data_IF_471433395333
#
_entry.id   IF_471433395333
#
_cell.length_a   1.000
_cell.length_b   1.000
_cell.length_c   1.000
_cell.angle_alpha   90.00
_cell.angle_beta   90.00
_cell.angle_gamma   90.00
#
_symmetry.space_group_name_H-M   'P 1'
#
loop_
_entity.id
_entity.type
_entity.pdbx_description
1 polymer ?
#
# COMPACT_ATOMS: atom_id res chain seq x y z
N UNK A 1 27.67 9.81 -0.34
CA UNK A 1 27.42 8.29 -0.45
C UNK A 1 25.63 8.03 -0.69
N UNK A 2 24.51 8.66 -0.53
CA UNK A 2 23.25 8.14 -0.83
C UNK A 2 23.34 8.77 -2.49
N UNK A 3 23.91 10.07 -2.54
CA UNK A 3 24.57 10.89 -3.93
C UNK A 3 24.75 9.79 -4.62
N UNK A 4 25.93 8.83 -4.44
CA UNK A 4 26.24 7.67 -4.80
C UNK A 4 25.11 6.72 -5.72
N UNK A 5 24.25 6.38 -4.89
CA UNK A 5 23.20 5.59 -4.84
C UNK A 5 22.05 6.22 -5.86
N UNK A 6 22.05 7.75 -5.94
CA UNK A 6 21.02 8.12 -6.64
C UNK A 6 21.84 8.14 -7.82
N UNK A 7 23.04 8.71 -8.48
CA UNK A 7 23.59 8.64 -9.52
C UNK A 7 23.79 6.73 -10.49
N UNK A 8 24.10 6.09 -9.15
CA UNK A 8 23.60 4.96 -9.59
C UNK A 8 22.58 4.51 -10.72
N UNK A 9 21.19 5.09 -10.30
CA UNK A 9 19.94 4.87 -10.54
C UNK A 9 19.46 5.43 -11.54
N UNK A 10 20.37 6.45 -11.78
CA UNK A 10 19.65 7.53 -12.32
C UNK A 10 20.18 7.71 -13.83
N UNK A 11 21.39 7.69 -13.56
CA UNK A 11 22.72 7.71 -14.48
C UNK A 11 23.40 6.34 -14.85
N UNK A 12 22.75 5.73 -13.89
CA UNK A 12 23.64 4.05 -14.68
C UNK A 12 25.15 3.90 -14.36
N UNK A 13 25.92 4.62 -13.47
CA UNK A 13 27.28 4.94 -13.03
C UNK A 13 27.27 3.77 -12.04
N UNK A 14 28.68 3.48 -12.44
CA UNK A 14 29.16 2.28 -11.59
C UNK A 14 30.41 3.39 -10.96
N UNK A 15 29.78 3.85 -9.19
CA UNK A 15 31.41 4.35 -8.60
C UNK A 15 33.08 4.00 -8.39
N UNK A 16 33.38 4.25 -9.00
CA UNK A 16 35.09 3.45 -8.57
C UNK A 16 35.40 2.99 -7.59
N UNK A 17 35.96 1.75 -7.21
CA UNK A 17 36.53 1.00 -6.39
C UNK A 17 37.28 2.25 -5.04
N UNK A 18 38.15 2.87 -5.80
CA UNK A 18 38.90 4.20 -4.44
C UNK A 18 37.53 4.79 -3.59
N UNK A 19 36.47 5.63 -4.62
CA UNK A 19 34.96 5.79 -4.15
C UNK A 19 34.28 4.89 -3.04
N UNK A 20 33.97 3.61 -3.67
CA UNK A 20 33.73 2.85 -3.17
C UNK A 20 33.78 2.82 -1.22
N UNK A 21 35.50 2.61 -1.12
CA UNK A 21 36.34 2.12 -0.03
C UNK A 21 35.99 3.41 0.82
N UNK A 22 35.95 4.64 0.33
CA UNK A 22 35.81 6.12 0.79
C UNK A 22 33.98 6.50 1.67
N UNK A 23 33.75 5.47 0.85
CA UNK A 23 31.60 5.57 1.06
C UNK A 23 31.73 5.00 2.36
N UNK A 24 32.06 3.97 2.43
CA UNK A 24 32.05 2.68 3.29
C UNK A 24 32.57 3.29 4.48
N UNK A 25 34.11 3.61 4.56
CA UNK A 25 34.37 4.24 6.02
C UNK A 25 33.87 5.31 6.47
N UNK A 26 33.13 5.83 5.45
CA UNK A 26 32.39 6.96 6.41
C UNK A 26 30.88 6.98 6.59
N UNK A 27 30.53 5.88 5.45
CA UNK A 27 28.95 5.21 6.26
C UNK A 27 28.24 5.92 7.06
N UNK A 28 28.81 5.72 8.55
CA UNK A 28 28.36 5.95 9.72
C UNK A 28 28.11 7.38 9.86
N UNK A 29 28.71 8.56 9.18
CA UNK A 29 28.68 9.67 8.77
C UNK A 29 27.43 10.45 8.76
N UNK A 30 26.63 9.30 7.88
CA UNK A 30 25.45 9.50 7.62
C UNK A 30 24.29 10.41 8.84
N UNK A 31 24.78 9.65 9.89
CA UNK A 31 23.44 9.93 11.21
C UNK A 31 23.95 11.47 11.53
N UNK A 32 25.13 11.80 11.24
CA UNK A 32 24.90 13.35 11.53
C UNK A 32 24.88 14.75 10.49
N UNK A 33 24.05 13.82 9.19
CA UNK A 33 23.25 14.67 8.02
C UNK A 33 22.36 14.74 8.42
N UNK A 34 21.27 15.99 8.44
CA UNK A 34 19.85 16.78 8.35
C UNK A 34 18.71 15.28 7.67
N UNK A 35 17.77 15.27 8.53
CA UNK A 35 17.24 13.89 7.75
C UNK A 35 16.34 14.95 6.94
N UNK A 36 15.68 15.99 6.53
CA UNK A 36 15.15 16.44 5.31
C UNK A 36 16.31 16.10 3.91
N UNK A 37 17.62 16.62 4.11
CA UNK A 37 18.90 16.31 3.19
C UNK A 37 18.78 14.62 2.86
N UNK A 38 18.59 13.60 3.73
CA UNK A 38 18.75 12.68 3.46
C UNK A 38 17.13 12.00 2.73
N UNK A 39 16.03 12.46 2.97
CA UNK A 39 14.71 12.30 2.62
C UNK A 39 14.91 13.00 1.32
N UNK A 40 15.23 13.96 0.65
CA UNK A 40 15.39 14.51 -0.11
C UNK A 40 16.45 13.34 -1.29
N UNK A 41 17.61 12.95 -1.01
CA UNK A 41 18.06 12.12 -1.58
C UNK A 41 17.46 10.76 -1.74
N UNK A 42 16.95 9.54 -0.84
CA UNK A 42 15.97 8.81 -0.85
C UNK A 42 14.66 8.65 -1.75
N UNK A 43 14.08 10.31 -1.96
CA UNK A 43 12.80 10.59 -2.64
C UNK A 43 13.67 10.11 -3.98
N UNK A 44 14.61 10.71 -4.21
CA UNK A 44 15.63 10.81 -5.58
C UNK A 44 15.58 8.98 -6.31
N UNK A 45 16.32 8.51 -4.89
CA UNK A 45 16.55 7.19 -5.42
C UNK A 45 15.29 6.50 -5.65
N UNK A 46 14.02 6.30 -4.88
CA UNK A 46 12.84 5.49 -5.04
C UNK A 46 12.09 5.84 -6.42
N UNK A 47 12.33 7.07 -6.81
CA UNK A 47 11.51 7.79 -8.18
C UNK A 47 12.56 6.95 -9.22
N UNK A 48 13.18 6.89 -9.26
CA UNK A 48 14.29 5.88 -10.30
C UNK A 48 13.66 4.98 -10.34
N UNK A 49 14.02 5.18 -12.10
CA UNK A 49 13.48 3.68 -12.86
C UNK A 49 14.12 2.24 -12.58
N UNK A 50 15.54 2.65 -12.06
CA UNK A 50 16.88 1.49 -11.68
C UNK A 50 16.72 1.41 -10.27
N UNK A 51 16.16 2.18 -9.20
CA UNK A 51 16.02 1.65 -7.70
C UNK A 51 17.03 0.92 -7.13
N UNK A 52 16.57 -0.35 -7.89
CA UNK A 52 17.26 -1.33 -7.38
C UNK A 52 18.57 -1.60 -7.60
N UNK A 53 18.95 -0.65 -8.46
CA UNK A 53 20.89 -0.66 -8.61
C UNK A 53 21.06 0.73 -7.01
N UNK A 54 20.42 1.62 -7.02
CA UNK A 54 20.56 2.35 -6.01
C UNK A 54 20.49 2.02 -4.45
N UNK A 55 19.60 1.02 -4.23
CA UNK A 55 19.46 0.04 -3.16
C UNK A 55 20.41 -0.55 -2.77
N UNK A 56 21.09 -1.58 -3.79
CA UNK A 56 22.15 -2.61 -3.82
C UNK A 56 23.19 -1.69 -3.63
N UNK A 57 23.87 -0.59 -4.06
CA UNK A 57 24.67 -0.18 -3.62
C UNK A 57 24.68 1.12 -2.30
N UNK A 58 23.37 1.11 -2.05
CA UNK A 58 23.12 1.77 -0.32
C UNK A 58 23.49 0.25 0.85
N UNK A 59 23.19 -1.11 0.15
CA UNK A 59 23.55 -1.90 1.13
C UNK A 59 25.01 -2.53 1.01
N UNK A 60 25.51 -2.02 -0.06
CA UNK A 60 27.03 -2.41 -0.29
C UNK A 60 27.93 -1.19 0.48
N UNK A 61 27.23 -0.04 0.80
CA UNK A 61 27.95 0.98 1.53
C UNK A 61 27.56 0.77 2.85
N UNK A 62 26.96 -0.06 3.45
CA UNK A 62 26.21 -0.07 4.93
C UNK A 62 25.33 1.08 5.35
N UNK A 63 24.45 1.23 4.31
CA UNK A 63 23.50 2.66 4.12
C UNK A 63 22.33 2.04 5.28
N UNK A 64 21.99 1.01 5.24
CA UNK A 64 20.63 0.73 6.01
C UNK A 64 20.41 0.84 7.24
N UNK A 65 21.21 -0.29 8.15
CA UNK A 65 21.35 0.42 9.37
C UNK A 65 21.53 1.66 10.11
N UNK A 66 22.38 2.89 9.44
CA UNK A 66 22.26 4.50 9.92
C UNK A 66 20.99 4.87 9.56
N UNK A 67 20.23 4.44 8.04
CA UNK A 67 19.43 5.35 7.51
C UNK A 67 17.48 4.66 8.15
N UNK A 68 17.38 3.63 7.24
CA UNK A 68 16.25 2.25 7.94
C UNK A 68 17.12 1.80 8.33
N UNK A 69 17.19 1.22 9.84
CA UNK A 69 17.68 0.20 10.69
C UNK A 69 16.73 -0.93 10.66
N UNK A 70 15.16 -0.60 10.32
CA UNK A 70 13.78 -1.25 10.43
C UNK A 70 14.04 -2.31 9.07
N UNK A 71 14.25 -1.61 8.15
CA UNK A 71 15.18 -2.84 6.86
C UNK A 71 15.67 -3.03 6.78
N UNK A 72 16.76 -3.07 7.52
CA UNK A 72 18.14 -3.61 8.02
C UNK A 72 17.60 -5.23 8.79
N UNK A 73 16.16 -4.59 9.86
CA UNK A 73 15.90 -5.60 10.68
C UNK A 73 15.35 -6.73 9.75
N UNK A 74 14.64 -6.41 8.75
CA UNK A 74 14.11 -7.76 7.72
C UNK A 74 14.86 -8.56 7.29
N UNK A 75 16.50 -8.55 7.37
CA UNK A 75 17.44 -9.24 6.60
C UNK A 75 17.56 -10.41 7.25
N UNK A 76 17.62 -11.58 6.88
CA UNK A 76 17.43 -13.29 7.06
C UNK A 76 16.37 -13.42 7.80
N UNK A 77 15.69 -12.58 7.70
CA UNK A 77 14.44 -13.01 8.36
C UNK A 77 13.18 -13.93 7.55
N UNK A 78 13.68 -15.42 7.68
CA UNK A 78 12.50 -16.02 7.12
C UNK A 78 11.04 -15.98 7.33
N UNK A 79 10.76 -16.32 6.03
CA UNK A 79 8.52 -15.96 6.00
C UNK A 79 7.93 -17.37 6.00
N UNK A 80 6.54 -17.08 5.89
CA UNK A 80 6.16 -18.36 5.59
C UNK A 80 6.50 -19.21 4.41
N UNK A 81 5.70 -21.11 4.42
CA UNK A 81 6.48 -21.42 3.09
C UNK A 81 5.66 -20.93 1.64
N UNK A 82 4.98 -20.42 1.57
CA UNK A 82 4.65 -19.36 0.33
C UNK A 82 5.95 -17.99 -0.16
N UNK A 83 6.46 -17.83 0.55
CA UNK A 83 7.61 -17.02 0.15
C UNK A 83 8.88 -17.56 0.21
N UNK A 84 9.78 -17.95 -0.69
CA UNK A 84 11.40 -18.43 -1.12
C UNK A 84 11.88 -17.05 -0.97
N UNK A 85 11.86 -15.70 -0.56
CA UNK A 85 12.70 -14.75 0.09
C UNK A 85 12.40 -14.25 1.31
N UNK A 86 13.70 -14.32 2.23
CA UNK A 86 13.50 -13.21 3.28
C UNK A 86 12.34 -12.08 3.21
N UNK A 87 12.28 -11.36 4.60
CA UNK A 87 11.51 -9.68 4.19
C UNK A 87 12.07 -9.26 3.39
N UNK A 88 13.35 -8.81 3.52
CA UNK A 88 14.39 -7.51 2.97
C UNK A 88 14.09 -7.72 1.27
N UNK A 89 14.17 -9.03 0.99
CA UNK A 89 14.80 -9.45 -0.49
C UNK A 89 13.37 -9.81 -1.17
N UNK A 90 12.19 -9.81 -0.61
CA UNK A 90 10.56 -10.39 -0.75
C UNK A 90 10.45 -8.10 -0.98
N UNK A 91 10.72 -7.37 -0.23
CA UNK A 91 10.70 -5.74 0.00
C UNK A 91 10.68 -5.24 -1.27
N UNK A 92 12.49 -5.79 -1.52
CA UNK A 92 12.73 -5.13 -2.81
C UNK A 92 12.83 -6.25 -4.05
N UNK A 93 12.03 -7.31 -3.98
CA UNK A 93 11.16 -7.89 -5.17
C UNK A 93 9.48 -7.19 -5.67
N UNK A 94 9.26 -7.07 -4.43
CA UNK A 94 7.66 -5.92 -4.50
C UNK A 94 8.06 -4.75 -5.02
N UNK A 95 9.14 -3.91 -4.46
CA UNK A 95 9.50 -2.77 -5.15
C UNK A 95 10.00 -3.12 -6.45
N UNK A 96 10.87 -4.09 -7.03
CA UNK A 96 10.94 -4.57 -8.93
C UNK A 96 9.39 -4.23 -9.45
N UNK A 97 8.72 -5.21 -8.98
CA UNK A 97 7.46 -5.56 -9.35
C UNK A 97 6.48 -4.01 -9.69
N UNK A 98 6.48 -2.98 -8.73
CA UNK A 98 6.04 -1.55 -8.70
C UNK A 98 6.69 -0.97 -9.78
N UNK A 99 8.01 -0.63 -10.10
CA UNK A 99 8.49 -0.03 -11.09
C UNK A 99 8.18 -0.83 -12.48
N UNK A 100 8.27 -2.13 -12.65
CA UNK A 100 8.00 -2.98 -14.18
C UNK A 100 6.49 -2.29 -14.35
N UNK A 101 5.25 -2.20 -13.31
CA UNK A 101 3.85 -2.30 -13.50
C UNK A 101 3.55 -0.99 -13.96
N UNK A 102 4.43 0.05 -13.19
CA UNK A 102 4.68 1.52 -13.50
C UNK A 102 5.20 1.52 -14.99
N UNK A 103 6.33 1.00 -15.42
CA UNK A 103 6.69 0.90 -17.11
C UNK A 103 5.83 0.90 -17.28
N UNK A 104 4.83 -0.42 -17.79
CA UNK A 104 4.36 -1.31 -18.41
C UNK A 104 2.68 -2.08 -18.15
N UNK A 105 2.01 -1.27 -17.64
CA UNK A 105 0.67 -1.47 -16.87
C UNK A 105 0.20 -2.11 -17.82
N UNK A 106 0.05 -1.94 -18.92
CA UNK A 106 -0.60 -2.70 -19.86
C UNK A 106 -0.67 -4.42 -19.72
N UNK A 107 1.09 -4.93 -19.55
CA UNK A 107 1.34 -6.53 -18.90
C UNK A 107 0.51 -7.19 -18.00
N UNK A 108 0.47 -6.26 -16.99
CA UNK A 108 0.11 -6.38 -15.74
C UNK A 108 -1.25 -6.66 -15.53
N UNK A 109 -1.80 -5.50 -16.13
CA UNK A 109 -3.72 -5.35 -16.07
C UNK A 109 -4.37 -5.43 -17.01
N UNK A 110 -4.04 -5.14 -18.25
CA UNK A 110 -4.47 -5.44 -19.43
C UNK A 110 -4.34 -4.14 -20.22
N UNK A 111 -4.93 -3.33 -21.50
CA UNK A 111 -5.09 -2.67 -22.17
C UNK A 111 -6.13 -1.44 -21.37
N UNK A 112 -7.46 -2.02 -21.05
CA UNK A 112 -8.26 -0.86 -20.61
C UNK A 112 -8.17 -0.13 -19.32
N UNK A 113 -7.50 -0.94 -18.32
CA UNK A 113 -6.78 -0.35 -17.17
C UNK A 113 -5.36 0.39 -17.43
N UNK A 114 -4.34 0.25 -18.42
CA UNK A 114 -2.83 0.31 -18.56
C UNK A 114 -3.44 2.22 -18.34
N UNK A 115 -4.29 3.09 -19.58
CA UNK A 115 -4.13 4.37 -19.13
C UNK A 115 -4.45 4.89 -17.50
N UNK A 116 -6.03 4.43 -17.71
CA UNK A 116 -6.01 5.10 -16.17
C UNK A 116 -5.07 5.51 -15.21
N UNK A 117 -4.31 4.06 -14.50
CA UNK A 117 -3.61 3.36 -13.71
C UNK A 117 -2.61 4.44 -14.36
N UNK A 118 -1.57 4.75 -15.24
CA UNK A 118 -0.69 5.67 -15.63
C UNK A 118 -0.75 6.84 -15.44
N UNK A 119 -2.33 7.45 -15.43
CA UNK A 119 -2.43 9.38 -15.19
C UNK A 119 -2.39 8.76 -13.66
N UNK A 120 -3.35 8.15 -13.00
CA UNK A 120 -2.97 7.90 -11.60
C UNK A 120 -1.48 8.25 -10.79
N UNK A 121 -0.90 7.37 -11.33
CA UNK A 121 0.36 7.12 -10.56
C UNK A 121 1.22 7.94 -11.25
N UNK A 122 1.26 9.51 -12.38
CA UNK A 122 1.84 10.23 -12.93
C UNK A 122 0.88 11.60 -12.00
N UNK A 123 -0.02 11.77 -11.23
CA UNK A 123 -0.32 12.63 -10.58
C UNK A 123 0.51 13.20 -9.70
N UNK A 124 0.85 14.71 -9.50
CA UNK A 124 1.98 14.95 -8.28
C UNK A 124 1.39 15.19 -7.08
N UNK A 125 2.09 14.58 -6.82
CA UNK A 125 1.78 14.57 -5.02
C UNK A 125 2.75 15.14 -4.15
N UNK A 126 3.01 14.71 -2.63
CA UNK A 126 3.30 15.57 -2.00
C UNK A 126 4.88 15.87 -1.99
N UNK A 127 5.96 17.06 -1.49
CA UNK A 127 6.97 17.26 -1.54
C UNK A 127 7.43 17.36 -3.21
N UNK A 128 6.86 17.28 -3.85
CA UNK A 128 7.14 17.12 -5.52
C UNK A 128 7.49 16.04 -6.20
N UNK A 129 7.04 15.00 -5.18
CA UNK A 129 7.24 13.49 -5.67
C UNK A 129 6.00 13.07 -6.78
N UNK A 130 5.75 12.16 -7.46
CA UNK A 130 4.69 11.66 -7.88
C UNK A 130 4.04 10.65 -7.60
N UNK A 131 2.80 10.55 -7.95
CA UNK A 131 1.97 9.52 -6.55
C UNK A 131 2.63 7.80 -6.98
N UNK A 132 2.68 7.66 -8.15
CA UNK A 132 3.96 6.31 -8.57
C UNK A 132 4.69 6.38 -7.72
N UNK A 133 5.60 7.64 -7.33
CA UNK A 133 6.53 7.55 -5.94
C UNK A 133 6.42 7.05 -4.83
N UNK A 134 5.29 8.10 -4.36
CA UNK A 134 4.51 7.53 -3.10
C UNK A 134 4.13 6.04 -3.04
N UNK A 135 3.59 5.16 -3.88
CA UNK A 135 3.53 3.87 -4.29
C UNK A 135 4.22 3.18 -3.60
N UNK A 136 5.88 3.16 -4.54
CA UNK A 136 7.03 2.82 -4.36
C UNK A 136 7.56 2.93 -2.59
N UNK A 137 7.04 4.51 -2.30
CA UNK A 137 7.38 3.96 -0.23
C UNK A 137 6.46 3.29 -0.12
N UNK A 138 5.35 3.17 -0.14
CA UNK A 138 4.44 1.95 0.07
C UNK A 138 5.30 0.39 0.27
N UNK A 139 5.43 -0.06 -1.10
CA UNK A 139 6.34 -1.39 -1.09
C UNK A 139 7.26 -1.60 -0.42
N UNK A 140 8.24 -0.40 -0.32
CA UNK A 140 9.00 -0.64 1.11
C UNK A 140 8.65 -0.54 2.13
N UNK A 141 7.75 -0.07 2.45
CA UNK A 141 7.30 -0.31 3.84
C UNK A 141 6.20 -1.28 4.31
N UNK A 142 5.30 -1.62 2.95
CA UNK A 142 4.16 -2.61 3.48
C UNK A 142 4.40 -3.66 4.36
N UNK A 143 5.57 -4.08 4.61
CA UNK A 143 5.62 -5.30 5.65
C UNK A 143 7.29 -5.24 6.53
N UNK A 144 6.75 -4.04 6.63
CA UNK A 144 8.11 -3.46 8.00
C UNK A 144 8.00 -3.80 9.47
N UNK A 145 6.95 -4.25 9.73
CA UNK A 145 6.96 -4.98 10.82
C UNK A 145 6.80 -6.30 10.88
N UNK A 146 7.01 -7.22 10.05
CA UNK A 146 6.95 -8.61 10.25
C UNK A 146 8.13 -8.93 11.38
N UNK A 147 9.19 -8.22 11.60
CA UNK A 147 10.26 -8.52 12.57
C UNK A 147 9.99 -8.15 13.97
N UNK A 148 9.15 -7.17 13.92
CA UNK A 148 8.19 -6.98 15.69
C UNK A 148 7.77 -7.63 15.95
N UNK A 149 6.64 -8.02 14.82
CA UNK A 149 5.49 -9.05 15.33
C UNK A 149 5.58 -10.02 15.38
N UNK A 150 7.19 -11.17 14.60
CA UNK A 150 7.69 -12.31 14.75
C UNK A 150 7.31 -12.97 15.68
N UNK A 151 6.17 -14.09 15.96
CA UNK A 151 5.77 -15.10 16.66
C UNK A 151 5.53 -16.54 16.66
N UNK A 152 6.12 -17.49 16.99
CA UNK A 152 6.42 -18.66 16.90
C UNK A 152 4.98 -19.39 17.57
N UNK A 153 4.43 -20.44 16.74
CA UNK A 153 3.35 -21.06 17.52
C UNK A 153 3.85 -21.86 18.26
N UNK A 154 3.34 -22.42 19.25
CA UNK A 154 3.30 -24.25 19.97
C UNK A 154 3.88 -25.14 18.57
N UNK A 155 2.98 -25.15 17.68
CA UNK A 155 3.16 -26.15 16.32
C UNK A 155 4.57 -25.76 16.02
N UNK A 156 5.18 -24.98 15.83
CA UNK A 156 6.26 -24.48 15.49
C UNK A 156 6.11 -23.29 14.09
N UNK A 157 4.93 -23.04 14.09
CA UNK A 157 4.87 -22.49 12.99
C UNK A 157 4.99 -21.26 13.27
N UNK A 158 6.09 -20.00 11.97
CA UNK A 158 5.84 -18.91 12.69
C UNK A 158 4.91 -17.73 12.55
N UNK A 159 4.49 -16.91 12.88
CA UNK A 159 3.56 -16.15 12.16
C UNK A 159 3.91 -14.38 12.78
N UNK A 160 3.18 -13.71 11.58
CA UNK A 160 3.38 -12.28 12.26
C UNK A 160 1.78 -11.88 11.98
N UNK A 161 1.05 -11.93 12.95
CA UNK A 161 -0.20 -11.45 13.37
C UNK A 161 -0.09 -10.04 13.86
N UNK A 162 -1.11 -9.00 12.85
CA UNK A 162 -1.25 -7.60 13.09
C UNK A 162 -0.04 -6.60 12.50
N UNK A 163 0.82 -7.05 11.99
CA UNK A 163 1.77 -6.55 11.26
C UNK A 163 1.56 -5.42 10.76
N UNK A 164 0.38 -5.65 9.81
CA UNK A 164 -0.21 -4.62 9.12
C UNK A 164 -0.63 -3.27 10.12
N UNK A 165 -1.11 -3.40 10.77
CA UNK A 165 -1.13 -2.33 12.30
C UNK A 165 -0.49 -1.83 12.86
N UNK A 166 0.62 -2.95 12.96
CA UNK A 166 1.71 -2.24 13.38
C UNK A 166 2.90 -1.70 12.35
N UNK A 167 2.81 -1.89 11.24
CA UNK A 167 3.34 -1.82 10.08
C UNK A 167 3.09 -0.09 9.85
N UNK A 168 2.11 -0.18 9.58
CA UNK A 168 0.85 1.43 9.43
C UNK A 168 1.66 2.62 10.41
N UNK A 169 2.03 2.17 12.08
CA UNK A 169 2.46 3.01 12.54
C UNK A 169 4.19 2.97 12.75
N UNK A 170 4.27 1.97 12.56
CA UNK A 170 6.22 2.10 12.03
C UNK A 170 6.59 2.74 10.89
N UNK A 171 5.77 2.85 9.94
CA UNK A 171 5.92 3.41 8.24
C UNK A 171 5.73 5.02 8.92
N UNK A 172 4.45 5.19 10.00
CA UNK A 172 4.57 6.53 9.83
C UNK A 172 5.71 7.21 10.75
N UNK A 173 6.06 6.32 12.25
CA UNK A 173 7.35 6.10 12.62
C UNK A 173 8.62 7.19 11.99
N UNK A 174 8.67 5.91 10.81
CA UNK A 174 10.16 5.86 9.87
C UNK A 174 10.18 7.32 9.60
N UNK A 175 9.16 7.43 8.38
CA UNK A 175 8.74 9.00 8.03
C UNK A 175 8.55 9.92 8.51
N UNK A 176 8.20 10.09 9.77
CA UNK A 176 8.12 11.27 10.91
C UNK A 176 9.95 11.64 10.90
N UNK A 177 11.13 10.17 11.26
CA UNK A 177 11.88 10.36 11.82
C UNK A 177 13.18 11.23 10.35
N UNK A 178 12.50 10.88 9.14
CA UNK A 178 12.76 11.46 8.14
C UNK A 178 12.28 12.63 7.52
N UNK A 179 11.56 13.13 7.96
CA UNK A 179 10.80 14.30 8.48
C UNK A 179 10.20 14.96 6.86
N UNK A 180 9.48 13.50 6.56
CA UNK A 180 8.20 13.63 5.42
C UNK A 180 7.15 14.21 5.80
N UNK A 181 6.16 14.96 4.48
CA UNK A 181 4.90 15.44 4.75
C UNK A 181 4.01 14.48 5.67
N UNK A 182 3.21 15.47 6.30
CA UNK A 182 1.76 14.39 6.46
C UNK A 182 1.20 13.31 5.59
N UNK A 183 0.91 14.18 4.38
CA UNK A 183 0.39 13.73 2.99
C UNK A 183 1.20 12.28 2.41
N UNK A 184 2.49 12.06 2.38
CA UNK A 184 3.57 10.85 2.45
C UNK A 184 3.21 9.86 3.72
N UNK A 185 3.22 10.52 5.10
CA UNK A 185 2.98 9.66 6.17
C UNK A 185 1.90 9.02 6.26
N UNK A 186 0.71 9.64 5.94
CA UNK A 186 -0.61 9.14 6.31
C UNK A 186 -1.05 7.98 4.87
N UNK A 187 -0.44 8.07 3.41
CA UNK A 187 -0.61 7.36 2.28
C UNK A 187 0.39 6.20 2.88
N UNK A 188 1.27 6.14 3.17
CA UNK A 188 2.10 4.94 3.04
C UNK A 188 1.86 4.14 4.19
N UNK A 189 1.34 5.05 5.28
CA UNK A 189 0.68 4.15 6.27
C UNK A 189 -0.77 3.72 6.37
N UNK A 190 -1.80 4.06 5.54
CA UNK A 190 -2.89 3.15 4.66
C UNK A 190 -2.46 2.77 4.10
N UNK A 191 -1.99 2.24 3.39
CA UNK A 191 -1.03 1.22 2.44
C UNK A 191 -0.22 0.04 3.15
N UNK A 192 0.38 0.46 3.90
CA UNK A 192 0.79 -0.98 4.84
C UNK A 192 -0.44 -1.37 6.06
N UNK A 193 -1.40 -0.35 6.09
CA UNK A 193 -2.79 -1.05 7.00
C UNK A 193 -3.54 -2.19 6.11
N UNK A 194 -3.60 -1.34 4.85
CA UNK A 194 -4.23 -2.59 4.05
C UNK A 194 -3.66 -3.34 3.11
N UNK A 195 -2.73 -3.93 2.96
CA UNK A 195 -2.38 -4.09 2.24
C UNK A 195 -2.92 -5.83 1.56
N UNK A 196 -3.06 -6.39 2.99
CA UNK A 196 -3.57 -7.59 3.05
C UNK A 196 -5.01 -7.56 2.63
N UNK A 197 -5.69 -6.90 2.37
CA UNK A 197 -7.40 -6.64 3.07
C UNK A 197 -7.76 -7.47 1.18
N UNK A 198 -7.21 -7.25 0.25
CA UNK A 198 -7.47 -8.06 -1.36
C UNK A 198 -7.20 -9.23 -1.05
N UNK A 199 -6.40 -9.68 -0.80
CA UNK A 199 -5.95 -10.77 -0.72
C UNK A 199 -6.99 -12.05 -0.10
N UNK A 200 -7.77 -11.39 1.24
CA UNK A 200 -8.24 -12.01 2.13
C UNK A 200 -9.84 -11.88 1.10
N UNK A 201 -10.35 -11.15 0.41
CA UNK A 201 -11.36 -11.41 -0.20
C UNK A 201 -11.11 -12.31 -1.33
N UNK A 202 -10.29 -13.09 -1.75
CA UNK A 202 -10.23 -13.94 -3.16
C UNK A 202 -10.89 -15.30 -2.66
N UNK A 203 -11.31 -15.72 -1.35
CA UNK A 203 -11.76 -16.36 -1.40
C UNK A 203 -13.42 -16.30 -0.89
N UNK A 204 -13.89 -15.15 -1.34
CA UNK A 204 -15.35 -14.59 -1.35
C UNK A 204 -15.98 -13.96 -2.44
N UNK A 205 -15.00 -15.01 -3.34
CA UNK A 205 -15.17 -14.87 -5.22
C UNK A 205 -16.79 -15.64 -5.49
N UNK A 206 -17.23 -14.85 -6.48
CA UNK A 206 -17.58 -14.06 -6.79
C UNK A 206 -18.10 -12.98 -6.04
N UNK A 207 -17.15 -12.05 -5.97
CA UNK A 207 -17.36 -10.48 -5.41
C UNK A 207 -18.65 -9.88 -5.30
N UNK A 208 -19.30 -9.92 -3.99
CA UNK A 208 -20.66 -8.98 -3.87
C UNK A 208 -20.40 -7.78 -4.14
N UNK A 209 -21.30 -6.73 -4.96
CA UNK A 209 -21.24 -5.41 -4.85
C UNK A 209 -21.31 -4.39 -3.40
N UNK A 210 -21.86 -5.09 -2.63
CA UNK A 210 -21.72 -4.64 -1.09
C UNK A 210 -20.44 -5.13 -0.32
N UNK A 211 -19.78 -5.92 -1.04
CA UNK A 211 -18.10 -6.39 -0.45
C UNK A 211 -17.13 -5.32 -0.96
N UNK A 212 -17.24 -5.45 -2.11
CA UNK A 212 -16.48 -4.30 -3.24
C UNK A 212 -16.84 -3.02 -2.46
N UNK A 213 -17.97 -2.47 -2.07
CA UNK A 213 -17.98 -1.48 -1.43
C UNK A 213 -17.42 -1.11 -0.14
N UNK A 214 -17.66 -2.02 0.83
CA UNK A 214 -17.09 -2.41 1.91
C UNK A 214 -14.88 -2.41 1.99
N UNK A 215 -14.82 -2.91 1.01
CA UNK A 215 -13.39 -3.04 0.29
C UNK A 215 -13.16 -1.55 0.16
N UNK A 216 -13.50 -0.68 -0.82
CA UNK A 216 -13.49 0.32 -1.12
C UNK A 216 -13.33 1.54 0.27
N UNK A 217 -14.85 1.65 0.73
CA UNK A 217 -14.96 2.35 1.76
C UNK A 217 -14.07 2.59 3.20
N UNK A 218 -13.04 1.01 3.67
CA UNK A 218 -12.19 0.33 4.36
C UNK A 218 -10.97 1.18 3.93
N UNK A 219 -10.27 0.94 2.42
CA UNK A 219 -9.17 1.64 1.98
C UNK A 219 -9.42 2.66 1.72
N UNK A 220 -9.85 3.69 1.77
CA UNK A 220 -9.99 5.08 1.54
C UNK A 220 -9.28 5.68 2.48
N UNK A 221 -8.16 6.92 1.92
CA UNK A 221 -8.63 7.19 0.44
C UNK A 221 -7.58 6.54 -0.89
N UNK A 222 -7.06 5.47 -0.48
CA UNK A 222 -6.07 4.96 -1.45
C UNK A 222 -6.52 3.42 -1.93
N UNK A 223 -7.61 3.38 -2.16
CA UNK A 223 -8.18 1.69 -2.27
C UNK A 223 -7.61 1.49 -4.33
N UNK A 224 -7.29 2.64 -4.94
CA UNK A 224 -6.22 2.68 -5.63
C UNK A 224 -4.75 1.74 -6.04
N UNK A 225 -4.48 2.59 -4.77
CA UNK A 225 -3.14 2.72 -4.80
C UNK A 225 -2.81 0.96 -3.89
N UNK A 226 -3.69 0.74 -3.18
CA UNK A 226 -3.35 -0.10 -2.35
C UNK A 226 -3.61 -1.50 -3.54
N UNK A 227 -4.82 -1.20 -4.36
CA UNK A 227 -4.99 -2.50 -4.99
C UNK A 227 -3.44 -2.66 -5.62
N UNK A 228 -3.37 -1.76 -6.40
CA UNK A 228 -2.20 -1.92 -7.11
C UNK A 228 -0.83 -2.90 -6.52
N UNK A 229 -0.50 -1.95 -5.20
CA UNK A 229 0.56 -2.57 -3.96
C UNK A 229 0.17 -3.86 -3.81
N UNK A 230 -0.79 -4.71 -3.91
CA UNK A 230 -1.28 -6.04 -3.71
C UNK A 230 -0.73 -6.87 -4.93
N UNK A 231 -1.22 -6.29 -5.82
CA UNK A 231 -0.45 -7.02 -7.33
C UNK A 231 0.87 -7.11 -7.30
N UNK A 232 1.44 -6.03 -7.08
CA UNK A 232 3.26 -5.66 -6.95
C UNK A 232 3.41 -7.00 -5.63
N UNK A 233 2.82 -7.07 -4.64
CA UNK A 233 3.62 -7.89 -3.28
C UNK A 233 3.29 -9.28 -4.53
N UNK A 234 2.05 -10.07 -4.61
CA UNK A 234 2.01 -11.25 -5.30
C UNK A 234 2.93 -11.43 -6.45
N UNK A 235 3.02 -10.31 -7.56
CA UNK A 235 4.01 -10.50 -8.01
C UNK A 235 5.17 -10.67 -7.92
N UNK A 236 5.80 -10.25 -6.68
CA UNK A 236 7.49 -10.96 -6.07
C UNK A 236 7.15 -12.41 -5.12
N UNK A 237 6.07 -12.66 -5.03
CA UNK A 237 6.08 -14.14 -4.48
C UNK A 237 6.52 -15.34 -5.40
N UNK A 238 7.19 -15.92 -5.17
CA UNK A 238 7.48 -17.42 -6.03
C UNK A 238 7.57 -18.47 -4.89
N UNK A 239 6.85 -19.96 -5.23
CA UNK A 239 6.98 -21.16 -4.78
C UNK A 239 6.05 -22.25 -5.24
N UNK A 240 5.67 -23.54 -4.47
CA UNK A 240 4.61 -24.32 -4.65
C UNK A 240 3.18 -23.33 -4.59
N UNK A 241 2.23 -23.83 -5.67
CA UNK A 241 1.12 -23.45 -6.24
C UNK A 241 1.04 -21.88 -5.75
N UNK A 242 2.16 -21.13 -6.22
CA UNK A 242 2.14 -19.97 -6.80
C UNK A 242 1.77 -18.78 -7.57
N UNK A 243 1.19 -19.53 -8.72
CA UNK A 243 1.28 -19.79 -9.97
C UNK A 243 -0.76 -19.68 -9.73
N UNK A 244 -1.71 -20.42 -9.75
CA UNK A 244 -2.90 -20.34 -9.33
C UNK A 244 -2.92 -19.17 -8.30
N UNK A 245 -2.32 -18.91 -7.25
CA UNK A 245 -2.86 -17.72 -6.18
C UNK A 245 -2.53 -16.73 -6.55
N UNK A 246 -1.40 -16.42 -7.42
CA UNK A 246 -1.31 -15.23 -8.14
C UNK A 246 -2.33 -14.96 -9.41
N UNK A 247 -2.61 -15.30 -10.37
CA UNK A 247 -4.03 -15.41 -11.00
C UNK A 247 -4.92 -15.35 -10.96
N UNK A 248 -5.20 -15.93 -9.58
CA UNK A 248 -6.85 -15.39 -8.82
C UNK A 248 -6.74 -14.02 -8.31
N UNK A 249 -6.11 -13.82 -7.51
CA UNK A 249 -5.96 -12.33 -6.86
C UNK A 249 -5.37 -11.24 -7.81
N UNK A 250 -4.91 -11.44 -9.07
CA UNK A 250 -4.87 -10.68 -10.22
C UNK A 250 -6.45 -10.29 -10.43
N UNK A 251 -7.09 -11.86 -11.32
CA UNK A 251 -8.76 -12.01 -11.42
C UNK A 251 -9.33 -10.34 -10.47
N UNK A 252 -9.22 -11.38 -9.13
CA UNK A 252 -10.01 -9.99 -8.66
C UNK A 252 -9.23 -7.99 -8.29
N UNK A 253 -8.08 -8.36 -8.55
CA UNK A 253 -7.84 -6.96 -8.53
C UNK A 253 -8.06 -6.18 -9.84
N UNK A 254 -8.14 -6.98 -11.14
CA UNK A 254 -8.70 -6.44 -12.22
C UNK A 254 -10.21 -6.20 -11.90
N UNK A 255 -11.11 -6.74 -11.24
CA UNK A 255 -12.42 -6.41 -10.84
C UNK A 255 -12.48 -5.03 -10.10
N UNK A 256 -11.96 -4.74 -9.18
CA UNK A 256 -11.77 -3.92 -7.99
C UNK A 256 -11.71 -2.48 -8.88
N UNK A 257 -10.27 -2.70 -9.48
CA UNK A 257 -9.44 -1.55 -9.75
C UNK A 257 -10.68 -0.33 -10.81
N UNK A 258 -11.51 -0.96 -11.64
CA UNK A 258 -12.42 0.29 -12.45
C UNK A 258 -12.98 1.04 -10.60
N UNK A 259 -13.68 0.84 -10.35
CA UNK A 259 -14.42 0.75 -9.10
C UNK A 259 -13.62 1.77 -7.97
N UNK A 260 -12.71 1.17 -7.59
CA UNK A 260 -11.30 2.21 -7.06
C UNK A 260 -10.45 3.16 -7.48
N UNK A 261 -10.76 3.30 -8.62
CA UNK A 261 -10.36 4.37 -9.71
C UNK A 261 -11.57 5.37 -9.98
N UNK A 262 -12.30 4.80 -9.81
CA UNK A 262 -13.44 6.09 -9.95
C UNK A 262 -13.93 6.56 -8.82
N UNK A 263 -13.98 5.86 -7.64
CA UNK A 263 -14.00 6.26 -5.89
C UNK A 263 -12.89 6.92 -5.93
N UNK A 264 -11.89 7.15 -6.51
CA UNK A 264 -11.02 8.44 -6.45
C UNK A 264 -10.52 9.60 -7.13
N UNK A 265 -11.53 9.67 -8.31
CA UNK A 265 -11.54 10.65 -9.49
C UNK A 265 -13.03 11.35 -8.59
N UNK A 266 -13.85 10.38 -8.54
CA UNK A 266 -15.29 11.07 -8.40
C UNK A 266 -15.54 11.93 -7.00
N UNK A 267 -16.29 12.57 -6.95
CA UNK A 267 -16.78 13.42 -5.65
C UNK A 267 -17.65 11.89 -5.12
N UNK A 268 -17.27 12.03 -3.47
CA UNK A 268 -18.37 10.98 -2.74
C UNK A 268 -20.06 11.68 -3.54
N UNK A 269 -20.47 10.18 -3.42
CA UNK A 269 -22.27 10.70 -3.98
C UNK A 269 -23.06 11.23 -2.99
N UNK A 270 -24.40 12.07 -3.38
CA UNK A 270 -25.14 12.51 -2.65
C UNK A 270 -25.69 11.55 -2.13
N UNK A 271 -26.06 11.09 -0.59
CA UNK A 271 -26.55 10.37 0.48
C UNK A 271 -28.06 10.86 -0.64
N UNK A 272 -28.73 9.28 -0.20
CA UNK A 272 -29.85 9.16 -0.68
C UNK A 272 -31.24 10.15 0.12
N UNK A 273 -30.87 10.02 1.47
CA UNK A 273 -31.26 10.52 2.74
C UNK A 273 -30.03 11.11 3.73
N UNK A 274 -30.29 12.04 4.34
CA UNK A 274 -29.44 12.84 5.48
C UNK A 274 -29.76 12.21 6.65
N UNK A 275 -28.66 12.44 7.27
CA UNK A 275 -28.64 11.45 9.10
C UNK A 275 -30.09 12.39 9.89
N UNK A 276 -30.22 13.62 9.90
CA UNK A 276 -31.36 14.28 10.67
C UNK A 276 -32.65 13.75 10.15
N UNK A 277 -32.98 13.94 8.85
CA UNK A 277 -33.67 13.59 8.14
C UNK A 277 -34.57 11.68 8.68
N UNK A 278 -33.35 11.08 8.36
CA UNK A 278 -33.66 9.82 8.65
C UNK A 278 -34.05 9.47 9.98
N UNK A 279 -32.99 10.20 10.93
CA UNK A 279 -33.69 10.05 12.54
C UNK A 279 -34.47 10.36 12.56
N UNK A 280 -35.57 11.66 12.12
CA UNK A 280 -37.00 11.73 12.72
C UNK A 280 -38.01 10.85 11.48
N UNK A 281 -37.29 10.57 10.33
CA UNK A 281 -38.45 9.39 10.04
C UNK A 281 -38.69 7.97 11.01
N UNK A 282 -37.22 7.18 11.81
CA UNK A 282 -36.97 6.54 12.40
C UNK A 282 -37.40 6.84 14.06
N UNK A 283 -38.12 8.30 14.35
CA UNK A 283 -38.14 8.39 16.14
C UNK A 283 -36.61 8.32 16.62
N UNK A 284 -35.37 7.87 15.66
CA UNK A 284 -33.94 7.63 16.28
C UNK A 284 -33.03 9.03 17.07
N UNK A 285 -32.59 8.96 17.99
CA UNK A 285 -31.74 10.13 17.99
C UNK A 285 -30.00 10.44 17.21
N UNK A 286 -29.78 11.02 17.06
CA UNK A 286 -28.44 11.27 16.86
C UNK A 286 -27.43 10.10 17.68
N UNK A 287 -26.77 9.26 16.57
CA UNK A 287 -25.86 8.23 17.82
C UNK A 287 -25.24 7.09 16.49
N UNK A 288 -24.47 6.12 17.49
CA UNK A 288 -23.99 5.19 16.69
C UNK A 288 -25.13 3.94 15.67
N UNK A 289 -26.47 3.95 15.95
CA UNK A 289 -27.32 2.91 15.20
C UNK A 289 -27.75 3.55 14.17
N UNK A 290 -27.72 5.12 13.91
CA UNK A 290 -28.33 6.08 13.26
C UNK A 290 -26.85 5.92 12.22
N UNK A 291 -25.70 5.79 12.30
CA UNK A 291 -24.57 6.02 11.67
C UNK A 291 -24.48 4.22 11.23
N UNK A 292 -25.01 3.33 11.38
CA UNK A 292 -24.86 1.80 11.15
C UNK A 292 -26.07 2.06 9.95
N UNK A 293 -27.48 2.48 10.19
CA UNK A 293 -27.94 2.80 9.13
C UNK A 293 -27.59 3.46 8.26
N UNK A 294 -26.65 4.57 7.62
CA UNK A 294 -26.67 5.43 6.94
C UNK A 294 -25.48 4.40 5.75
N UNK A 295 -24.90 4.08 7.00
CA UNK A 295 -23.48 3.00 6.00
C UNK A 295 -24.51 1.95 5.33
N UNK A 296 -25.26 0.91 5.75
CA UNK A 296 -26.11 -0.13 5.15
C UNK A 296 -26.67 0.44 4.45
N UNK A 297 -27.28 1.76 4.47
CA UNK A 297 -28.55 2.71 3.25
C UNK A 297 -27.40 2.70 2.34
N UNK A 298 -25.81 3.35 2.36
CA UNK A 298 -24.88 3.60 1.38
C UNK A 298 -24.14 2.41 0.40
N UNK A 299 -24.15 1.44 1.64
CA UNK A 299 -23.29 0.08 1.13
C UNK A 299 -25.04 -0.74 0.07
N UNK A 300 -25.75 -0.69 0.66
CA UNK A 300 -27.66 -1.26 -0.48
C UNK A 300 -27.06 -0.09 -1.68
N UNK A 301 -26.98 0.73 -1.95
CA UNK A 301 -27.15 2.43 -3.00
C UNK A 301 -25.58 1.40 -3.53
N UNK A 302 -25.14 1.47 -3.69
CA UNK A 302 -23.80 0.99 -4.03
C UNK A 302 -23.89 -0.13 -4.84
N UNK A 303 -24.73 -1.34 -4.26
CA UNK A 303 -25.41 -2.82 -4.89
C UNK A 303 -26.48 -2.97 -5.90
N UNK A 304 -26.81 -1.06 -5.79
CA UNK A 304 -27.76 -0.89 -6.85
C UNK A 304 -29.37 -1.65 -6.14
N UNK A 305 -29.41 -2.00 -4.64
CA UNK A 305 -30.41 -2.59 -4.18
C UNK A 305 -31.30 -1.11 -3.77
N UNK A 306 -31.02 -0.24 -3.29
CA UNK A 306 -31.65 1.19 -3.24
C UNK A 306 -31.41 1.88 -4.32
N UNK A 307 -32.45 2.82 -4.83
CA UNK A 307 -32.71 4.22 -5.60
C UNK A 307 -32.82 5.32 -5.55
N UNK A 308 -33.65 5.41 -4.35
CA UNK A 308 -34.00 6.22 -4.15
C UNK A 308 -34.38 6.95 -2.55
N UNK A 309 -34.85 7.80 -2.12
CA UNK A 309 -34.99 8.46 -0.99
C UNK A 309 -35.91 7.17 0.23
N UNK A 310 -37.31 6.76 -0.96
CA UNK A 310 -38.26 6.26 0.27
C UNK A 310 -37.68 4.68 0.00
N UNK A 311 -36.89 3.98 -0.64
CA UNK A 311 -36.36 2.94 -0.86
C UNK A 311 -35.42 2.84 0.28
N UNK A 312 -34.58 3.95 0.57
CA UNK A 312 -33.66 3.62 1.63
C UNK A 312 -34.60 4.45 3.14
N UNK A 313 -35.15 4.90 2.93
CA UNK A 313 -35.98 4.73 4.52
C UNK A 313 -36.60 3.70 4.76
N UNK A 314 -37.12 2.63 3.83
CA UNK A 314 -38.37 1.66 4.03
C UNK A 314 -36.79 0.55 4.41
N UNK A 315 -36.00 0.74 3.54
CA UNK A 315 -34.94 -0.74 4.28
C UNK A 315 -34.15 -0.11 5.62
N UNK A 316 -33.97 1.20 5.83
CA UNK A 316 -33.68 1.88 7.04
C UNK A 316 -34.82 1.02 8.49
N UNK A 317 -35.84 1.18 8.18
CA UNK A 317 -37.37 0.31 9.07
C UNK A 317 -37.36 -0.76 8.83
N UNK A 318 -36.88 -1.75 8.00
CA UNK A 318 -36.98 -3.07 8.48
C UNK A 318 -35.30 -3.51 8.89
N UNK A 319 -34.32 -2.56 8.83
CA UNK A 319 -33.43 -3.39 9.63
C UNK A 319 -33.22 -2.36 11.05
N UNK A 320 -34.64 -1.78 11.61
CA UNK A 320 -34.73 -1.14 13.06
C UNK A 320 -36.00 -2.37 13.32
N UNK A 321 -36.46 -2.96 12.90
CA UNK A 321 -38.17 -3.99 13.58
C UNK A 321 -37.14 -4.88 14.31
N UNK A 322 -37.76 -5.17 15.39
CA UNK A 322 -37.44 -6.01 16.53
C UNK A 322 -37.25 -7.42 15.93
#
# INVERSE_FOLDING_TARGET
MLRLARFACELGLEPDPDTLVAARNHAAAISGVAQERVLAELKRVVAADRVLAGFGLMDRLGLYAPILPELEACRGMEQNRFHHLDVLDHTLATLEATVALQAAPEKQLGEALAAPVAVLLAEPFAEGISRGTALRFGALLHDIAKPVTRAERPDGRVTFIGHDAVGAELGRTILTRLTASERLRAHVAALARHHLRLGFLVHERPLARRALHRYLMACAPVPADISLLTICDRLATRGDNAEPAIAVHLALAREVLPEALAAQQEPAPTPLVRGDELARELGLRPGPRLGELLAEIAEARFAGEVADRDEAIALARSLSAP
#
